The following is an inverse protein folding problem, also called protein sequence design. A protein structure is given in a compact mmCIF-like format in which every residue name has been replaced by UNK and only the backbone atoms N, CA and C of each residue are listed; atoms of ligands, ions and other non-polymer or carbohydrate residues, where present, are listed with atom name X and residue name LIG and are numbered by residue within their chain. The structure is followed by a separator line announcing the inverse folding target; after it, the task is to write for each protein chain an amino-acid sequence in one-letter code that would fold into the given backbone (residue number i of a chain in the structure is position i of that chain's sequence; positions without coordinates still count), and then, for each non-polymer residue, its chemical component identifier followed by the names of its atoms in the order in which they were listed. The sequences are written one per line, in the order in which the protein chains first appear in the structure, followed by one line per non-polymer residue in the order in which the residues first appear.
data_IF_490894064052
#
_entry.id   IF_490894064052
#
_cell.length_a   1.000
_cell.length_b   1.000
_cell.length_c   1.000
_cell.angle_alpha   90.00
_cell.angle_beta   90.00
_cell.angle_gamma   90.00
#
_symmetry.space_group_name_H-M   'P 1'
#
loop_
_entity.id
_entity.type
_entity.pdbx_description
1 polymer ?
#
# COMPACT_ATOMS: atom_id res chain seq x y z
N UNK A 1 10.08 -20.35 7.85
CA UNK A 1 10.55 -19.73 6.36
C UNK A 1 10.13 -18.62 6.66
N UNK A 2 10.31 -17.50 6.46
CA UNK A 2 10.62 -16.09 6.61
C UNK A 2 9.70 -15.66 5.87
N UNK A 3 8.76 -15.15 5.60
CA UNK A 3 8.25 -14.40 4.31
C UNK A 3 9.18 -13.32 3.97
N UNK A 4 9.66 -12.74 3.32
CA UNK A 4 10.49 -11.46 2.26
C UNK A 4 9.66 -10.84 2.41
N UNK A 5 8.55 -9.43 2.59
CA UNK A 5 7.64 -8.67 2.24
C UNK A 5 8.45 -7.37 1.10
N UNK A 6 9.99 -7.72 1.47
CA UNK A 6 10.35 -6.21 1.36
C UNK A 6 10.24 -5.76 -0.15
N UNK A 7 9.79 -6.96 -1.10
CA UNK A 7 9.97 -6.73 -2.42
C UNK A 7 8.25 -6.41 -2.90
N UNK A 8 7.20 -6.63 -1.63
CA UNK A 8 5.83 -6.61 -1.73
C UNK A 8 5.81 -4.66 -1.30
N UNK A 9 6.60 -4.73 -0.50
CA UNK A 9 6.41 -3.38 0.24
C UNK A 9 7.01 -2.44 -0.25
N UNK A 10 7.54 -2.41 -1.56
CA UNK A 10 8.32 -1.52 -2.71
C UNK A 10 7.52 -1.17 -3.56
N UNK A 11 6.98 -2.55 -4.17
CA UNK A 11 5.59 -2.29 -4.93
C UNK A 11 4.52 -2.07 -4.52
N UNK A 12 3.74 -1.71 -3.40
CA UNK A 12 2.63 -1.20 -2.58
C UNK A 12 3.65 0.36 -2.66
N UNK A 13 4.25 0.37 -1.69
CA UNK A 13 4.95 2.14 -2.14
C UNK A 13 5.07 2.77 -3.68
N UNK A 14 5.30 2.18 -4.59
CA UNK A 14 5.61 2.38 -5.76
C UNK A 14 4.32 2.32 -6.27
N UNK A 15 3.11 1.55 -5.80
CA UNK A 15 2.18 1.91 -6.58
C UNK A 15 0.87 2.86 -5.82
N UNK A 16 1.51 3.46 -4.47
CA UNK A 16 0.72 4.40 -4.07
C UNK A 16 0.97 5.92 -4.19
N UNK A 17 1.86 5.82 -5.54
CA UNK A 17 2.80 7.02 -6.16
C UNK A 17 3.81 7.24 -5.50
N UNK A 18 4.39 6.35 -4.59
CA UNK A 18 5.78 6.68 -3.77
C UNK A 18 6.33 6.90 -2.78
N UNK A 19 7.04 7.12 -2.05
CA UNK A 19 7.21 7.79 -0.06
C UNK A 19 7.06 8.94 -0.34
N UNK A 20 7.06 9.69 -1.61
CA UNK A 20 6.81 11.55 -1.30
C UNK A 20 5.32 11.38 -1.44
N UNK A 21 4.25 10.74 -1.52
CA UNK A 21 2.92 10.79 -1.60
C UNK A 21 2.53 10.18 -0.02
N UNK A 22 3.15 9.49 0.98
CA UNK A 22 2.84 9.57 1.92
C UNK A 22 3.29 10.54 3.04
N UNK A 23 1.97 10.12 3.52
CA UNK A 23 2.38 11.32 5.05
C UNK A 23 2.14 9.88 6.41
N UNK A 24 1.45 9.51 6.30
CA UNK A 24 1.72 8.46 7.49
C UNK A 24 1.58 6.99 7.12
N UNK A 25 1.81 6.56 7.70
CA UNK A 25 2.06 4.57 7.75
C UNK A 25 1.11 4.47 9.19
N UNK A 26 -0.02 3.45 9.40
CA UNK A 26 -0.71 2.98 10.55
C UNK A 26 -0.95 1.25 10.17
N UNK A 27 -0.58 0.52 11.04
CA UNK A 27 -1.33 -0.83 11.39
C UNK A 27 -2.12 -1.46 12.27
N UNK A 28 -2.80 -2.40 12.42
CA UNK A 28 -3.52 -3.38 13.04
C UNK A 28 -3.11 -4.19 12.97
N UNK A 29 -3.50 -5.68 13.46
CA UNK A 29 -3.31 -6.66 13.06
C UNK A 29 -3.50 -7.24 11.63
N UNK A 30 -4.48 -7.16 10.84
CA UNK A 30 -4.93 -7.44 9.38
C UNK A 30 -4.95 -6.29 8.35
N UNK A 31 -4.98 -4.91 8.50
CA UNK A 31 -4.69 -3.85 7.94
C UNK A 31 -3.41 -2.81 8.13
N UNK A 32 -3.15 -2.73 6.82
CA UNK A 32 -2.00 -1.54 6.51
C UNK A 32 -2.84 -0.40 6.14
N UNK A 33 -2.66 0.72 6.80
CA UNK A 33 -3.23 2.08 6.55
C UNK A 33 -2.07 3.03 6.23
N UNK A 34 -2.22 3.52 4.77
CA UNK A 34 -1.73 4.79 4.11
C UNK A 34 -2.38 5.88 4.32
N UNK A 35 -1.89 7.07 4.67
CA UNK A 35 -2.45 8.29 4.55
C UNK A 35 -1.73 8.58 3.49
N UNK A 36 -2.01 9.49 2.23
CA UNK A 36 -1.49 9.84 1.49
C UNK A 36 -1.66 11.13 0.87
N UNK A 37 -0.96 11.97 -0.02
CA UNK A 37 -1.13 13.66 -0.21
C UNK A 37 -1.93 13.66 -1.17
N UNK A 38 -1.83 12.92 -2.33
CA UNK A 38 -2.67 12.69 -3.60
C UNK A 38 -3.65 11.24 -3.82
N UNK A 39 -4.34 10.79 -3.81
CA UNK A 39 -5.41 9.55 -4.07
C UNK A 39 -4.91 9.67 -5.30
N UNK A 40 -5.50 10.58 -6.39
CA UNK A 40 -4.88 10.92 -8.15
C UNK A 40 -3.77 9.66 -8.38
N UNK A 41 -2.79 9.42 -7.50
CA UNK A 41 -1.01 9.30 -7.76
C UNK A 41 -1.23 7.37 -6.92
N UNK A 42 -2.76 7.29 -6.64
CA UNK A 42 -2.64 5.90 -6.22
C UNK A 42 -3.36 5.04 -7.11
N UNK A 43 -2.75 3.79 -7.49
CA UNK A 43 -3.29 2.96 -8.42
C UNK A 43 -3.40 1.48 -7.84
N UNK A 44 -5.14 1.83 -7.42
CA UNK A 44 -6.13 1.01 -6.73
C UNK A 44 -5.91 -0.63 -7.55
N UNK A 45 -5.79 -0.64 -8.82
CA UNK A 45 -5.84 -1.97 -9.59
C UNK A 45 -4.54 -2.29 -9.52
N UNK A 46 -3.97 -2.03 -9.49
CA UNK A 46 -2.13 -2.92 -9.97
C UNK A 46 -2.08 -2.98 -8.12
N UNK A 47 -2.52 -2.63 -6.72
CA UNK A 47 -2.49 -3.04 -5.58
C UNK A 47 -3.02 -3.89 -5.55
N UNK A 48 -4.25 -4.48 -6.27
CA UNK A 48 -5.17 -5.47 -6.12
C UNK A 48 -4.64 -6.44 -6.39
N UNK A 49 -3.98 -6.24 -7.48
CA UNK A 49 -3.17 -7.46 -8.06
C UNK A 49 -1.94 -8.19 -7.85
N UNK A 50 -1.13 -7.25 -6.35
CA UNK A 50 -0.11 -7.69 -5.86
C UNK A 50 -0.29 -8.99 -5.04
N UNK A 51 0.08 -10.15 -5.43
CA UNK A 51 0.18 -11.26 -4.54
C UNK A 51 0.75 -11.18 -2.96
N UNK A 52 -0.53 -11.54 -2.33
CA UNK A 52 -0.56 -11.22 -0.84
C UNK A 52 -1.29 -9.96 -0.04
N UNK A 53 -2.04 -9.34 -1.37
CA UNK A 53 -2.62 -8.01 -0.80
C UNK A 53 -4.13 -9.00 -1.22
N UNK A 54 -5.15 -8.90 0.40
CA UNK A 54 -6.19 -9.71 0.73
C UNK A 54 -7.51 -8.28 -0.19
N UNK A 55 -7.13 -7.07 -0.30
CA UNK A 55 -7.92 -6.12 -0.66
C UNK A 55 -8.02 -4.75 -0.84
N UNK A 56 -8.12 -3.98 -1.22
CA UNK A 56 -7.97 -2.47 -1.39
C UNK A 56 -8.77 -1.42 -0.87
N UNK A 57 -9.18 -0.98 0.37
CA UNK A 57 -9.93 -0.06 0.67
C UNK A 57 -9.53 1.43 0.73
N UNK A 58 -10.34 3.05 -0.11
CA UNK A 58 -10.17 4.25 0.16
C UNK A 58 -10.89 4.33 1.74
N UNK A 59 -10.44 4.62 2.56
CA UNK A 59 -10.75 4.86 3.77
C UNK A 59 -11.38 6.69 3.82
N UNK A 60 -12.00 6.83 4.16
CA UNK A 60 -12.62 8.73 4.21
C UNK A 60 -11.69 8.98 5.69
#
# INVERSE_FOLDING_TARGET
MSKNYAALAQQIVSAIGGVENVTAVTHCMTRLRFVVKDNARVDSATLKGLKGVLGVRAQR
#
